data_IF_074724170391
#
_entry.id   IF_074724170391
#
_cell.length_a   1.000
_cell.length_b   1.000
_cell.length_c   1.000
_cell.angle_alpha   90.00
_cell.angle_beta   90.00
_cell.angle_gamma   90.00
#
_symmetry.space_group_name_H-M   'P 1'
#
loop_
_entity.id
_entity.type
_entity.pdbx_description
1 polymer ?
#
# COMPACT_ATOMS: atom_id res chain seq x y z
N UNK A 1 -3.00 -8.96 1.58
CA UNK A 1 -1.49 -8.74 1.11
C UNK A 1 -0.67 -9.61 1.87
N UNK A 2 -0.52 -10.63 2.71
CA UNK A 2 0.27 -11.41 2.88
C UNK A 2 1.16 -12.58 1.79
N UNK A 3 0.09 -12.39 0.48
CA UNK A 3 0.30 -13.32 -0.42
C UNK A 3 1.60 -13.06 -1.57
N UNK A 4 1.68 -11.57 -1.28
CA UNK A 4 3.37 -10.43 -1.86
C UNK A 4 4.38 -10.84 -1.53
N UNK A 5 4.23 -10.79 -0.25
CA UNK A 5 5.69 -11.12 0.57
C UNK A 5 6.43 -9.65 1.26
N UNK A 6 5.33 -8.90 0.81
CA UNK A 6 5.60 -7.42 1.21
C UNK A 6 5.94 -6.94 3.15
N UNK A 7 7.67 -6.83 3.40
CA UNK A 7 7.47 -6.09 4.78
C UNK A 7 6.30 -5.17 5.35
N UNK A 8 5.22 -5.25 5.49
CA UNK A 8 5.17 -3.95 6.19
C UNK A 8 4.92 -4.18 7.77
N UNK A 9 5.05 -2.09 7.83
CA UNK A 9 4.69 -2.35 9.28
C UNK A 9 3.31 -1.41 9.03
N UNK A 10 2.74 -2.10 10.36
CA UNK A 10 1.19 -0.82 10.25
C UNK A 10 1.44 -0.80 12.08
N UNK A 11 1.22 0.66 12.10
CA UNK A 11 1.53 1.65 13.37
C UNK A 11 0.47 2.50 13.52
N UNK A 12 -0.69 2.40 14.28
CA UNK A 12 -1.91 3.12 14.72
C UNK A 12 -2.51 3.06 13.27
N UNK A 13 -2.85 4.17 12.52
CA UNK A 13 -3.35 4.84 11.37
C UNK A 13 -2.04 5.07 10.11
N UNK A 14 -1.19 4.75 10.61
CA UNK A 14 0.28 4.83 9.87
C UNK A 14 0.39 3.46 8.94
N UNK A 15 0.63 3.39 7.73
CA UNK A 15 1.02 2.13 7.17
C UNK A 15 2.24 2.17 6.13
N UNK A 16 3.06 2.03 6.46
CA UNK A 16 4.37 1.94 6.12
C UNK A 16 4.97 0.89 5.33
N UNK A 17 5.22 0.92 3.85
CA UNK A 17 5.47 0.11 2.76
C UNK A 17 6.61 -0.45 2.31
N UNK A 18 7.49 -0.83 3.01
CA UNK A 18 8.88 -0.64 2.68
C UNK A 18 8.79 -2.16 1.06
N UNK A 19 9.54 -1.75 0.19
CA UNK A 19 9.20 -2.56 -0.74
C UNK A 19 10.86 -2.47 -1.40
N UNK A 20 11.15 -4.12 -2.02
CA UNK A 20 12.36 -4.37 -2.79
C UNK A 20 12.97 -3.37 -3.48
N UNK A 21 11.95 -2.95 -4.53
CA UNK A 21 12.22 -1.75 -5.59
C UNK A 21 11.41 -1.14 -6.13
N UNK A 22 11.50 0.02 -6.53
CA UNK A 22 11.36 1.32 -6.85
C UNK A 22 10.08 0.77 -7.87
N UNK A 23 9.97 0.36 -8.99
CA UNK A 23 9.00 -0.49 -9.56
C UNK A 23 8.03 -0.53 -8.69
N UNK A 24 8.28 -1.72 -7.85
CA UNK A 24 7.14 -2.53 -6.99
C UNK A 24 6.75 -1.69 -5.99
N UNK A 25 6.72 -0.63 -5.58
CA UNK A 25 6.54 0.47 -4.89
C UNK A 25 5.63 1.46 -5.77
N UNK A 26 5.79 1.77 -6.85
CA UNK A 26 5.10 2.72 -7.46
C UNK A 26 3.97 2.00 -7.98
N UNK A 27 3.99 0.44 -8.13
CA UNK A 27 2.43 -0.99 -8.33
C UNK A 27 2.00 -0.88 -7.09
N UNK A 28 2.25 -0.96 -5.84
CA UNK A 28 1.94 -0.90 -4.45
C UNK A 28 0.99 0.34 -4.25
N UNK A 29 1.92 1.33 -4.52
CA UNK A 29 1.01 2.72 -4.23
C UNK A 29 0.27 2.95 -5.05
N UNK A 30 -0.02 3.02 -6.52
CA UNK A 30 -1.13 2.84 -7.57
C UNK A 30 -2.35 2.14 -7.19
N UNK A 31 -1.98 0.59 -6.38
CA UNK A 31 -2.78 -0.25 -6.04
C UNK A 31 -3.60 0.50 -4.91
N UNK A 32 -2.85 0.76 -3.55
CA UNK A 32 -3.58 1.17 -2.89
C UNK A 32 -3.99 2.77 -2.43
N UNK A 33 -3.71 3.80 -3.36
CA UNK A 33 -4.52 4.80 -4.01
C UNK A 33 -5.96 4.60 -4.32
N UNK A 34 -5.66 3.59 -5.44
CA UNK A 34 -7.25 3.21 -6.24
C UNK A 34 -8.08 2.83 -4.67
N UNK A 35 -7.58 1.56 -4.39
CA UNK A 35 -8.15 1.24 -2.99
C UNK A 35 -9.03 2.21 -1.90
N UNK A 36 -8.05 3.20 -1.71
CA UNK A 36 -8.63 4.27 -0.80
C UNK A 36 -10.14 5.02 -1.37
N UNK A 37 -9.49 5.41 -3.04
CA UNK A 37 -10.40 6.18 -3.60
C UNK A 37 -11.50 5.61 -3.70
N UNK A 38 -11.64 4.34 -4.24
CA UNK A 38 -12.95 3.49 -4.41
C UNK A 38 -13.50 2.83 -3.02
N UNK A 39 -13.10 2.57 -1.83
CA UNK A 39 -13.45 1.89 -1.08
C UNK A 39 -13.61 3.21 -0.05
N UNK A 40 -13.29 3.65 0.68
CA UNK A 40 -13.37 5.06 1.22
C UNK A 40 -13.76 6.09 1.23
N UNK A 41 -13.96 6.65 -0.13
CA UNK A 41 -14.74 7.12 -0.74
C UNK A 41 -14.87 8.69 0.08
N UNK A 42 -13.58 8.96 0.37
CA UNK A 42 -12.83 9.92 0.76
C UNK A 42 -12.58 11.34 -0.59
N UNK A 43 -13.67 12.09 -0.50
CA UNK A 43 -13.44 13.13 -1.44
C UNK A 43 -13.39 14.48 -0.44
#
# INVERSE_FOLDING_TARGET
>A
LEKRGHKFVRYADDFHIYVKSRRAGERVMASITSFIEKKLRLK
#
